data_IF_475453239956
#
_entry.id   IF_475453239956
#
_cell.length_a   1.000
_cell.length_b   1.000
_cell.length_c   1.000
_cell.angle_alpha   90.00
_cell.angle_beta   90.00
_cell.angle_gamma   90.00
#
_symmetry.space_group_name_H-M   'P 1'
#
loop_
_entity.id
_entity.type
_entity.pdbx_description
1 polymer ?
#
# COMPACT_ATOMS: atom_id res chain seq x y z
N UNK A 1 14.86 0.26 20.38
CA UNK A 1 13.78 -1.03 20.46
C UNK A 1 13.74 -0.34 18.70
N UNK A 2 14.07 -1.95 17.87
CA UNK A 2 13.89 -2.23 16.25
C UNK A 2 12.14 -2.59 16.14
N UNK A 3 11.85 -1.60 14.78
CA UNK A 3 10.94 -1.55 14.23
C UNK A 3 11.43 -1.41 12.95
N UNK A 4 10.57 -2.94 12.28
CA UNK A 4 11.04 -3.34 11.00
C UNK A 4 9.83 -3.24 10.15
N UNK A 5 9.44 -2.25 9.36
CA UNK A 5 8.35 -1.89 8.13
C UNK A 5 9.25 -2.40 6.51
N UNK A 6 7.83 -3.58 6.36
CA UNK A 6 8.46 -4.31 5.05
C UNK A 6 7.03 -3.79 3.62
N UNK A 7 7.71 -3.84 2.48
CA UNK A 7 6.38 -3.23 1.55
C UNK A 7 5.77 -4.64 1.47
N UNK A 8 4.71 -4.46 0.07
CA UNK A 8 3.59 -5.34 -0.47
C UNK A 8 4.13 -6.85 -0.31
N UNK A 9 3.33 -7.78 0.09
CA UNK A 9 3.31 -8.85 0.33
C UNK A 9 1.89 -9.94 -0.30
N UNK A 10 2.33 -10.25 -1.42
CA UNK A 10 1.17 -11.07 -2.07
C UNK A 10 1.69 -12.64 -2.30
N UNK A 11 1.61 -13.79 -1.79
CA UNK A 11 1.56 -14.66 -2.25
C UNK A 11 1.12 -14.92 -3.78
N UNK A 12 1.74 -14.92 -4.85
CA UNK A 12 1.27 -15.43 -6.25
C UNK A 12 2.40 -15.80 -6.92
N UNK A 13 1.85 -16.83 -8.22
CA UNK A 13 2.46 -17.61 -9.24
C UNK A 13 3.91 -18.04 -8.30
N UNK A 14 5.11 -18.05 -8.85
CA UNK A 14 6.20 -18.80 -8.41
C UNK A 14 6.01 -18.89 -6.23
N UNK A 15 5.76 -18.46 -5.67
CA UNK A 15 5.70 -17.75 -4.20
C UNK A 15 4.75 -18.51 -3.48
N UNK A 16 3.43 -18.90 -4.07
CA UNK A 16 2.20 -19.96 -3.55
C UNK A 16 2.76 -21.10 -3.08
N UNK A 17 3.89 -21.45 -4.41
CA UNK A 17 4.04 -23.02 -4.19
C UNK A 17 5.51 -23.13 -2.50
N UNK A 18 6.37 -22.09 -2.38
CA UNK A 18 6.56 -21.70 -1.17
C UNK A 18 6.00 -21.75 0.18
N UNK A 19 4.90 -20.46 -0.19
CA UNK A 19 3.64 -20.64 1.48
C UNK A 19 3.43 -21.45 1.36
N UNK A 20 2.48 -22.60 0.23
CA UNK A 20 2.04 -23.18 0.73
C UNK A 20 2.95 -24.75 1.58
N UNK A 21 4.35 -24.36 0.95
CA UNK A 21 5.18 -25.16 1.81
C UNK A 21 5.61 -24.78 3.27
N UNK A 22 5.18 -24.03 3.58
CA UNK A 22 5.92 -23.10 4.74
C UNK A 22 7.19 -22.54 4.70
N UNK A 23 7.84 -22.28 3.41
CA UNK A 23 9.86 -22.83 3.05
C UNK A 23 10.26 -20.97 3.32
N UNK A 24 9.81 -20.97 4.78
CA UNK A 24 10.67 -19.49 5.16
C UNK A 24 11.79 -19.10 4.64
N UNK A 25 12.91 -20.18 4.66
CA UNK A 25 13.86 -19.56 4.25
C UNK A 25 13.98 -19.97 2.75
N UNK A 26 13.37 -20.40 1.84
CA UNK A 26 13.60 -19.67 0.57
C UNK A 26 12.76 -18.94 0.03
N UNK A 27 12.21 -18.29 0.90
CA UNK A 27 11.08 -16.79 0.49
C UNK A 27 12.00 -15.53 0.91
N UNK A 28 12.44 -15.88 1.98
CA UNK A 28 13.19 -14.71 3.19
C UNK A 28 14.96 -14.98 2.79
N UNK A 29 15.36 -15.38 2.35
CA UNK A 29 16.13 -15.95 2.21
C UNK A 29 17.52 -15.24 3.02
N UNK A 30 18.75 -14.30 2.60
CA UNK A 30 18.99 -13.11 3.59
C UNK A 30 18.80 -12.70 4.13
N UNK A 31 17.74 -12.04 3.84
CA UNK A 31 16.93 -10.92 4.42
C UNK A 31 15.78 -11.81 6.01
N UNK A 32 15.98 -12.88 6.13
CA UNK A 32 15.20 -13.45 7.34
C UNK A 32 15.63 -13.00 8.73
N UNK A 33 17.22 -12.81 8.38
CA UNK A 33 17.88 -12.35 10.11
C UNK A 33 17.24 -11.19 10.05
N UNK A 34 16.35 -9.88 9.72
CA UNK A 34 16.29 -8.87 9.92
C UNK A 34 14.95 -8.69 10.45
N UNK A 35 14.15 -9.73 9.64
CA UNK A 35 12.59 -9.95 10.17
C UNK A 35 12.73 -10.51 11.61
N UNK A 36 13.57 -11.46 12.31
CA UNK A 36 13.80 -12.10 13.22
C UNK A 36 14.46 -11.33 14.60
N UNK A 37 15.51 -10.83 14.12
CA UNK A 37 16.40 -9.67 14.83
C UNK A 37 15.62 -8.69 15.37
N UNK A 38 14.45 -8.18 14.84
CA UNK A 38 13.42 -6.99 15.04
C UNK A 38 12.38 -7.02 15.95
N UNK A 39 12.15 -6.55 17.58
CA UNK A 39 11.41 -6.76 17.93
C UNK A 39 9.74 -6.71 17.18
N UNK A 40 9.50 -5.47 16.35
CA UNK A 40 8.49 -5.69 15.94
C UNK A 40 8.80 -6.05 14.26
N UNK A 41 8.26 -6.40 13.85
CA UNK A 41 8.38 -6.45 11.73
C UNK A 41 6.73 -6.18 11.62
N UNK A 42 6.71 -5.54 10.51
CA UNK A 42 5.31 -5.38 10.18
C UNK A 42 5.48 -5.41 8.19
N UNK A 43 4.12 -5.96 8.16
CA UNK A 43 4.19 -6.58 6.65
C UNK A 43 3.03 -6.18 5.79
N UNK A 44 3.41 -5.14 4.93
CA UNK A 44 1.58 -5.22 4.52
C UNK A 44 1.25 -6.37 3.50
N UNK A 45 0.08 -6.45 4.35
CA UNK A 45 -0.73 -8.17 3.31
C UNK A 45 -1.62 -7.50 2.54
N UNK A 46 -1.29 -8.11 1.20
CA UNK A 46 -1.71 -7.44 0.37
C UNK A 46 -3.30 -8.15 -0.66
N UNK A 47 -3.60 -8.97 0.50
CA UNK A 47 -4.29 -9.78 0.03
C UNK A 47 -4.79 -10.66 0.98
N UNK A 48 -6.25 -10.55 0.91
CA UNK A 48 -7.01 -11.20 2.03
C UNK A 48 -7.12 -12.75 1.71
N UNK A 49 -7.14 -13.94 3.10
CA UNK A 49 -6.81 -14.75 2.92
C UNK A 49 -7.83 -15.39 2.99
N UNK A 50 -8.02 -16.81 2.45
CA UNK A 50 -9.72 -17.26 1.78
C UNK A 50 -8.60 -18.70 2.53
N UNK A 51 -9.18 -19.62 3.90
CA UNK A 51 -9.18 -20.72 4.30
C UNK A 51 -9.92 -21.84 3.14
N UNK A 52 -11.00 -21.28 3.04
CA UNK A 52 -12.43 -21.62 1.98
C UNK A 52 -12.50 -21.46 1.02
N UNK A 53 -12.42 -21.75 -0.36
CA UNK A 53 -12.46 -21.04 -1.50
C UNK A 53 -14.15 -20.86 -2.17
N UNK A 54 -14.82 -22.36 -1.06
CA UNK A 54 -16.51 -22.65 -1.57
C UNK A 54 -17.25 -21.41 -0.76
N UNK A 55 -16.03 -20.73 0.33
CA UNK A 55 -17.31 -19.31 1.43
C UNK A 55 -17.24 -17.98 0.93
N UNK A 56 -16.27 -17.45 -0.08
CA UNK A 56 -15.55 -16.01 -0.37
C UNK A 56 -16.35 -15.87 -1.69
N UNK A 57 -17.31 -14.84 -1.83
CA UNK A 57 -17.42 -14.78 -3.68
C UNK A 57 -16.79 -13.32 -3.84
N UNK A 58 -15.61 -13.33 -4.60
CA UNK A 58 -15.07 -12.40 -5.50
C UNK A 58 -16.28 -11.08 -5.64
N UNK A 59 -15.90 -9.74 -4.56
CA UNK A 59 -15.98 -8.31 -5.24
C UNK A 59 -16.03 -7.94 -6.71
N UNK A 60 -17.56 -7.37 -7.40
CA UNK A 60 -17.37 -6.47 -8.46
C UNK A 60 -16.18 -5.56 -8.62
N UNK A 61 -14.86 -5.34 -8.43
CA UNK A 61 -14.76 -4.26 -8.70
C UNK A 61 -13.63 -4.10 -10.44
N UNK A 62 -12.83 -2.97 -10.48
CA UNK A 62 -12.17 -2.52 -11.35
C UNK A 62 -10.63 -3.47 -11.10
N UNK A 63 -9.46 -3.82 -12.15
CA UNK A 63 -8.86 -4.53 -11.67
C UNK A 63 -8.41 -5.83 -11.07
N UNK A 64 -7.27 -6.85 -10.85
CA UNK A 64 -7.89 -8.34 -10.21
C UNK A 64 -8.09 -8.37 -8.77
N UNK A 65 -8.84 -9.17 -8.49
CA UNK A 65 -8.84 -9.73 -7.12
C UNK A 65 -8.19 -10.79 -6.64
N UNK A 66 -7.23 -10.33 -5.81
CA UNK A 66 -5.94 -11.15 -5.24
C UNK A 66 -6.36 -11.94 -3.90
N UNK A 67 -5.90 -12.69 -3.85
CA UNK A 67 -5.83 -13.39 -2.47
C UNK A 67 -5.01 -14.31 -1.85
N UNK A 68 -4.91 -14.85 -0.45
CA UNK A 68 -3.93 -15.69 -0.53
C UNK A 68 -4.47 -16.80 0.36
N UNK A 69 -3.42 -17.58 0.42
CA UNK A 69 -4.17 -18.90 1.76
C UNK A 69 -3.57 -19.21 2.89
N UNK A 70 -4.40 -19.76 3.60
CA UNK A 70 -3.53 -19.59 5.21
C UNK A 70 -2.78 -20.12 5.49
N UNK A 71 -1.96 -21.28 4.67
CA UNK A 71 -0.51 -21.35 4.64
C UNK A 71 0.47 -19.59 4.87
N UNK A 72 0.04 -18.56 4.06
CA UNK A 72 0.56 -17.37 3.74
C UNK A 72 0.88 -16.56 5.30
N UNK A 73 -0.57 -16.85 6.29
CA UNK A 73 -0.55 -16.22 7.79
C UNK A 73 1.02 -17.06 8.55
N UNK A 74 0.86 -18.23 8.56
CA UNK A 74 1.52 -19.62 9.34
C UNK A 74 2.95 -19.01 8.75
N UNK A 75 3.50 -18.88 7.02
CA UNK A 75 4.79 -18.58 6.66
C UNK A 75 5.37 -17.50 7.38
N UNK A 76 4.08 -16.12 7.49
CA UNK A 76 4.73 -14.54 8.11
C UNK A 76 5.19 -15.20 9.66
N UNK A 77 4.50 -15.58 10.30
CA UNK A 77 4.42 -16.17 11.80
C UNK A 77 5.69 -17.31 11.58
N UNK A 78 6.15 -17.85 11.22
CA UNK A 78 7.34 -18.84 11.35
C UNK A 78 8.55 -17.58 11.18
N UNK A 79 8.08 -16.72 10.19
CA UNK A 79 9.45 -15.83 10.31
C UNK A 79 9.52 -15.55 10.82
N UNK A 80 8.97 -14.72 11.69
CA UNK A 80 8.99 -14.15 13.11
C UNK A 80 8.02 -12.38 12.33
N UNK A 81 7.46 -12.36 11.74
CA UNK A 81 6.35 -11.17 11.61
C UNK A 81 5.28 -11.49 12.07
N UNK A 82 4.78 -10.43 13.05
CA UNK A 82 3.83 -9.93 14.58
C UNK A 82 3.30 -8.82 14.20
N UNK A 83 3.24 -8.03 12.93
CA UNK A 83 2.21 -6.94 12.77
C UNK A 83 1.91 -7.19 11.33
N UNK A 84 0.85 -7.39 10.98
CA UNK A 84 0.05 -7.28 9.29
C UNK A 84 -0.72 -5.72 9.06
N UNK A 85 -0.03 -4.79 8.51
CA UNK A 85 -1.13 -3.62 7.49
C UNK A 85 -2.10 -4.39 6.94
N UNK A 86 -3.17 -4.03 6.82
CA UNK A 86 -4.23 -4.37 6.63
C UNK A 86 -5.33 -3.36 4.96
N UNK A 87 -4.99 -2.07 5.23
CA UNK A 87 -5.49 -1.12 4.72
C UNK A 87 -4.75 -0.75 3.65
N UNK A 88 -5.17 -1.75 2.38
CA UNK A 88 -5.31 -1.35 1.08
C UNK A 88 -6.19 -1.86 0.00
N UNK A 89 -5.40 -1.64 -1.36
CA UNK A 89 -6.97 -1.55 -2.08
C UNK A 89 -7.08 -3.15 -2.63
N UNK A 90 -6.66 -4.11 -1.82
CA UNK A 90 -7.27 -5.66 -2.41
C UNK A 90 -7.61 -6.69 -1.04
N UNK A 91 -7.67 -5.75 0.55
CA UNK A 91 -8.35 -6.37 1.15
C UNK A 91 -9.63 -6.92 1.55
N UNK A 92 -10.77 -6.51 1.11
CA UNK A 92 -11.92 -6.87 0.47
C UNK A 92 -12.29 -7.87 -0.75
N UNK A 93 -11.10 -7.76 -2.05
CA UNK A 93 -11.16 -8.68 -2.90
C UNK A 93 -12.59 -9.82 -2.77
N UNK A 94 -12.31 -10.61 -1.77
CA UNK A 94 -13.65 -11.84 -1.57
C UNK A 94 -14.25 -11.45 -0.52
N UNK A 95 -15.06 -9.84 -0.16
CA UNK A 95 -16.15 -9.88 0.52
C UNK A 95 -15.99 -9.74 1.96
N UNK A 96 -16.51 -9.95 2.44
CA UNK A 96 -16.73 -9.71 4.03
C UNK A 96 -16.61 -11.07 5.00
N UNK A 97 -16.48 -11.88 3.61
CA UNK A 97 -15.82 -13.17 4.38
C UNK A 97 -14.41 -13.52 4.31
N UNK A 98 -13.82 -12.77 3.20
CA UNK A 98 -12.38 -12.64 3.05
C UNK A 98 -11.89 -12.27 4.02
N UNK A 99 -12.27 -10.55 4.61
CA UNK A 99 -11.78 -9.88 5.73
C UNK A 99 -12.43 -11.00 7.09
N UNK A 100 -13.19 -11.36 7.37
CA UNK A 100 -13.33 -12.40 8.62
C UNK A 100 -12.67 -13.56 8.74
N UNK A 101 -12.19 -14.01 7.67
CA UNK A 101 -11.17 -15.07 7.37
C UNK A 101 -9.74 -14.71 7.86
N UNK A 102 -9.45 -13.03 7.20
CA UNK A 102 -8.58 -12.94 7.63
C UNK A 102 -7.73 -12.36 9.01
N UNK A 103 -8.42 -12.18 9.47
CA UNK A 103 -9.02 -11.51 10.92
C UNK A 103 -8.17 -12.47 11.65
N UNK A 104 -9.27 -13.33 11.73
CA UNK A 104 -9.80 -14.77 12.26
C UNK A 104 -8.41 -15.45 12.46
N UNK A 105 -7.40 -15.74 11.51
CA UNK A 105 -6.55 -16.37 11.03
C UNK A 105 -5.66 -15.34 11.65
N UNK A 106 -5.21 -14.35 11.77
CA UNK A 106 -4.10 -13.36 12.77
C UNK A 106 -4.09 -13.60 13.36
N UNK A 107 -5.45 -13.18 14.16
CA UNK A 107 -5.60 -13.63 15.65
C UNK A 107 -5.40 -15.11 16.05
N UNK A 108 -5.65 -16.50 15.67
CA UNK A 108 -4.87 -17.44 15.52
C UNK A 108 -3.62 -17.82 15.56
N UNK A 109 -2.99 -17.16 14.82
CA UNK A 109 -1.66 -16.65 15.13
C UNK A 109 -0.52 -15.93 15.63
N UNK A 110 -1.08 -15.44 16.77
CA UNK A 110 -0.78 -14.31 17.56
C UNK A 110 -0.16 -12.61 16.58
N UNK A 111 -1.07 -12.76 15.37
CA UNK A 111 -0.07 -11.80 14.35
C UNK A 111 -1.20 -10.46 14.57
N UNK A 112 -0.45 -8.79 15.26
CA UNK A 112 -1.23 -8.04 15.70
C UNK A 112 -1.73 -7.92 13.86
N UNK A 113 -2.69 -6.84 13.83
CA UNK A 113 -3.59 -5.98 12.41
C UNK A 113 -3.82 -4.29 12.96
N UNK A 114 -3.75 -3.98 11.72
CA UNK A 114 -3.91 -2.89 11.64
C UNK A 114 -4.27 -2.14 10.27
N UNK A 115 -5.26 -1.01 10.68
CA UNK A 115 -6.38 -0.72 9.01
C UNK A 115 -7.03 -1.79 8.62
N UNK A 116 -7.74 -2.37 8.88
CA UNK A 116 -8.84 -3.56 8.29
C UNK A 116 -9.74 -3.73 9.43
N UNK A 117 -10.39 -4.46 9.53
CA UNK A 117 -12.17 -4.60 10.58
C UNK A 117 -12.87 -4.78 9.61
N UNK A 118 -14.16 -5.28 10.22
CA UNK A 118 -15.39 -5.89 10.17
C UNK A 118 -16.43 -4.65 9.49
N UNK A 119 -16.17 -3.92 9.77
CA UNK A 119 -16.56 -2.26 10.03
C UNK A 119 -15.86 -0.82 9.71
N UNK A 120 -16.29 -0.13 9.45
CA UNK A 120 -15.47 1.06 9.07
C UNK A 120 -14.82 1.59 11.03
N UNK A 121 -15.82 1.63 11.73
CA UNK A 121 -15.63 1.59 13.21
C UNK A 121 -14.25 1.12 13.51
N UNK A 122 -14.18 -0.71 12.92
CA UNK A 122 -13.10 -1.53 13.58
C UNK A 122 -11.71 -1.17 12.83
N UNK A 123 -12.13 -0.77 11.32
CA UNK A 123 -10.92 -0.77 10.71
C UNK A 123 -10.35 0.49 11.00
N UNK A 124 -10.92 1.67 11.68
CA UNK A 124 -10.50 2.76 12.14
C UNK A 124 -9.46 2.68 13.38
N UNK A 125 -9.31 1.40 14.03
CA UNK A 125 -8.72 1.46 15.33
C UNK A 125 -7.25 1.68 14.89
N UNK A 126 -6.10 2.34 15.70
CA UNK A 126 -4.94 2.12 15.66
C UNK A 126 -4.75 0.82 16.41
N UNK A 127 -3.23 0.43 16.33
CA UNK A 127 -2.60 -0.53 16.64
C UNK A 127 -1.79 0.10 18.05
N UNK A 128 -1.56 -0.24 18.98
CA UNK A 128 -0.84 0.24 20.23
C UNK A 128 -0.10 -0.61 20.35
N UNK A 129 1.41 -0.58 20.54
CA UNK A 129 2.01 -1.84 21.07
C UNK A 129 3.04 -1.15 22.44
N UNK A 130 3.33 -1.75 23.09
CA UNK A 130 4.61 -1.38 24.24
C UNK A 130 5.18 -1.55 23.85
N UNK A 131 6.11 -0.87 23.98
CA UNK A 131 7.71 -1.01 24.07
C UNK A 131 8.71 -0.87 24.76
N UNK A 132 8.58 -1.29 25.97
CA UNK A 132 9.01 -1.29 27.25
C UNK A 132 8.99 0.15 27.91
N UNK A 133 9.55 -0.29 28.83
CA UNK A 133 10.56 0.96 30.15
C UNK A 133 8.62 2.35 29.98
N UNK A 134 7.54 1.56 29.67
CA UNK A 134 6.26 2.65 30.04
C UNK A 134 5.73 3.42 28.58
N UNK A 135 6.94 3.24 27.44
CA UNK A 135 6.80 4.00 25.97
C UNK A 135 5.65 3.01 25.45
N UNK A 136 4.93 3.98 24.83
CA UNK A 136 3.83 3.22 23.59
C UNK A 136 4.10 3.60 22.04
N UNK A 137 4.07 2.91 21.03
CA UNK A 137 3.95 3.51 19.46
C UNK A 137 2.63 2.74 19.31
N UNK A 138 1.94 4.27 18.74
CA UNK A 138 1.02 4.33 18.02
C UNK A 138 1.10 3.79 16.20
N UNK A 139 0.07 3.37 15.51
CA UNK A 139 0.49 3.02 14.40
C UNK A 139 -0.87 3.11 13.94
N UNK A 140 -1.19 4.21 12.87
CA UNK A 140 -2.57 4.12 12.11
C UNK A 140 -2.26 3.68 10.94
N UNK A 141 -3.16 3.04 10.46
CA UNK A 141 -2.88 2.14 8.57
C UNK A 141 -4.53 2.49 7.90
N UNK A 142 -4.08 3.67 6.89
CA UNK A 142 -4.87 4.07 5.65
C UNK A 142 -4.23 3.82 4.50
N UNK A 143 -5.73 3.59 3.43
CA UNK A 143 -5.36 3.64 2.11
C UNK A 143 -6.64 4.47 1.22
N UNK A 144 -6.02 4.69 -0.03
CA UNK A 144 -6.66 4.99 -0.81
C UNK A 144 -8.00 4.90 -0.87
N UNK A 145 -8.98 5.74 -1.72
CA UNK A 145 -10.51 5.50 -2.05
C UNK A 145 -10.54 4.02 -2.86
N UNK A 146 -10.53 3.05 -2.72
CA UNK A 146 -11.11 1.93 -3.72
C UNK A 146 -12.11 1.10 -3.32
N UNK A 147 -12.41 -0.38 -4.07
CA UNK A 147 -13.51 -1.33 -3.63
C UNK A 147 -13.44 -2.05 -2.11
N UNK A 148 -12.17 -1.88 -1.97
CA UNK A 148 -11.49 -2.59 -0.36
C UNK A 148 -11.86 -1.60 0.92
N UNK A 149 -12.65 -0.19 0.65
CA UNK A 149 -12.96 0.73 1.99
C UNK A 149 -13.98 -0.14 2.87
N UNK A 150 -13.96 -0.16 4.22
CA UNK A 150 -14.87 -0.53 5.11
C UNK A 150 -16.00 0.36 4.96
N UNK A 151 -17.06 -0.46 5.52
CA UNK A 151 -18.93 -0.01 5.38
C UNK A 151 -19.19 0.05 6.71
N UNK A 152 -20.30 0.89 7.07
CA UNK A 152 -20.94 0.53 8.38
C UNK A 152 -21.40 -0.51 8.87
N UNK A 153 -21.51 -1.46 8.01
CA UNK A 153 -22.34 -2.08 8.05
C UNK A 153 -21.36 -4.12 7.59
N UNK A 154 -20.56 -3.76 6.65
CA UNK A 154 -18.98 -4.45 5.85
C UNK A 154 -17.90 -4.60 6.32
N UNK A 155 -17.05 -5.20 6.39
CA UNK A 155 -15.27 -5.05 6.43
C UNK A 155 -15.19 -4.69 5.35
N UNK A 156 -13.99 -4.04 5.74
CA UNK A 156 -12.80 -3.45 4.39
C UNK A 156 -11.74 -2.66 5.05
N UNK A 157 -11.13 -1.58 4.63
CA UNK A 157 -9.64 -1.19 4.82
C UNK A 157 -10.43 0.30 5.35
N UNK A 158 -9.27 0.64 5.64
CA UNK A 158 -9.19 2.00 6.55
C UNK A 158 -9.60 3.26 5.48
N UNK A 159 -10.04 3.89 5.27
CA UNK A 159 -9.82 4.92 4.37
C UNK A 159 -9.08 6.21 4.57
N UNK A 160 -8.32 6.50 3.65
CA UNK A 160 -8.06 8.31 3.82
C UNK A 160 -8.94 9.09 3.41
N UNK A 161 -8.67 9.68 4.64
CA UNK A 161 -10.39 10.99 4.72
C UNK A 161 -10.10 12.20 5.68
N UNK A 162 -9.01 13.17 5.18
CA UNK A 162 -8.20 14.43 5.90
C UNK A 162 -8.74 14.72 7.20
N UNK A 163 -10.04 14.54 7.09
CA UNK A 163 -10.68 14.92 8.43
C UNK A 163 -11.33 14.55 9.50
N UNK A 164 -11.32 12.64 9.09
CA UNK A 164 -11.64 11.97 9.63
C UNK A 164 -9.85 11.82 10.55
N UNK A 165 -8.88 11.33 9.76
CA UNK A 165 -7.62 11.31 9.53
C UNK A 165 -6.97 12.15 10.49
N UNK A 166 -7.39 14.00 10.69
CA UNK A 166 -6.82 14.91 11.64
C UNK A 166 -7.67 14.37 13.46
N UNK A 167 -8.79 13.89 13.12
CA UNK A 167 -8.89 13.90 14.82
C UNK A 167 -8.58 11.97 15.02
N UNK A 168 -8.46 11.02 14.34
CA UNK A 168 -7.45 10.18 14.37
C UNK A 168 -6.40 10.16 15.40
N UNK A 169 -5.15 11.21 14.39
CA UNK A 169 -4.24 11.18 15.00
C UNK A 169 -4.08 12.44 15.73
N UNK A 170 -5.28 13.26 16.52
CA UNK A 170 -5.56 13.85 17.34
C UNK A 170 -5.28 12.78 18.89
N UNK A 171 -6.41 12.18 18.62
CA UNK A 171 -6.69 10.91 19.17
C UNK A 171 -5.66 10.11 20.26
N UNK A 172 -5.04 9.55 18.53
CA UNK A 172 -3.98 8.78 19.17
C UNK A 172 -2.78 9.42 19.65
N UNK A 173 -2.38 10.83 19.46
CA UNK A 173 -1.04 11.00 19.50
C UNK A 173 -0.92 11.73 20.89
N UNK A 174 -2.17 11.61 21.82
CA UNK A 174 -2.01 12.08 23.59
C UNK A 174 -2.19 10.63 23.96
N UNK A 175 -2.32 9.43 23.69
CA UNK A 175 -2.51 7.90 24.28
C UNK A 175 -0.94 7.26 23.67
N UNK A 176 0.11 7.82 23.01
CA UNK A 176 1.54 7.54 21.93
C UNK A 176 2.68 7.84 22.74
N UNK A 177 3.77 7.72 22.88
CA UNK A 177 5.23 8.52 22.78
C UNK A 177 5.86 8.58 20.97
N UNK A 178 5.50 7.51 20.10
CA UNK A 178 5.88 7.53 19.12
C UNK A 178 4.73 6.99 18.09
N UNK A 179 4.18 7.73 16.94
CA UNK A 179 3.19 8.06 16.20
C UNK A 179 3.53 7.43 14.47
N UNK A 180 3.58 6.20 14.52
CA UNK A 180 3.95 6.23 12.85
C UNK A 180 2.03 5.96 12.06
N UNK A 181 2.30 6.35 10.41
CA UNK A 181 1.39 6.17 9.57
C UNK A 181 2.03 5.49 8.14
N UNK A 182 0.80 4.04 8.21
CA UNK A 182 1.67 3.78 7.23
C UNK A 182 0.43 4.04 6.33
N UNK A 183 0.43 4.36 5.03
CA UNK A 183 -0.34 4.70 4.06
C UNK A 183 -0.53 4.03 2.28
N UNK A 184 -1.22 3.11 2.25
CA UNK A 184 -1.59 2.99 0.65
C UNK A 184 -2.51 3.59 -0.13
N UNK A 185 -1.59 3.66 -1.15
CA UNK A 185 -1.88 5.00 -2.35
C UNK A 185 -0.72 5.27 -3.17
N UNK A 186 -1.11 5.62 -4.23
CA UNK A 186 0.32 6.17 -5.01
C UNK A 186 0.01 5.74 -6.52
N UNK A 187 0.80 5.87 -7.84
CA UNK A 187 0.72 5.33 -9.02
C UNK A 187 1.12 4.39 -8.98
N UNK A 188 0.39 2.94 -9.54
CA UNK A 188 1.65 1.91 -9.73
C UNK A 188 2.57 2.49 -10.84
N UNK A 189 3.87 1.85 -10.66
CA UNK A 189 4.76 2.03 -11.65
C UNK A 189 5.44 3.02 -11.13
N UNK A 190 4.98 4.17 -11.14
CA UNK A 190 5.59 5.52 -10.59
C UNK A 190 6.68 5.51 -9.50
N UNK A 191 7.48 6.07 -9.33
CA UNK A 191 8.72 6.22 -8.01
C UNK A 191 8.69 7.46 -7.73
N UNK A 192 7.81 8.08 -7.82
CA UNK A 192 7.84 9.13 -6.94
C UNK A 192 6.75 9.58 -6.79
N UNK A 193 6.00 10.59 -5.38
CA UNK A 193 4.44 10.82 -4.94
C UNK A 193 4.20 11.93 -5.96
N UNK A 194 3.19 11.83 -6.35
CA UNK A 194 2.57 13.35 -6.44
C UNK A 194 2.49 14.68 -5.87
N UNK A 195 2.53 15.69 -6.37
CA UNK A 195 2.58 16.56 -5.04
C UNK A 195 1.47 16.98 -4.89
N UNK A 196 -0.21 16.66 -4.86
CA UNK A 196 -0.91 16.53 -3.39
C UNK A 196 -0.45 15.32 -2.39
N UNK A 197 -0.20 14.32 -2.93
CA UNK A 197 0.62 12.99 -1.64
C UNK A 197 1.48 13.40 -0.62
N UNK A 198 3.01 14.09 -1.30
CA UNK A 198 3.42 14.72 -0.31
C UNK A 198 3.34 15.73 0.46
N UNK A 199 2.56 16.75 -0.25
CA UNK A 199 1.51 17.97 0.83
C UNK A 199 0.76 17.05 2.03
N UNK A 200 -0.09 16.17 1.75
CA UNK A 200 -0.82 15.36 2.40
C UNK A 200 0.23 14.66 3.46
N UNK A 201 0.91 14.46 3.29
CA UNK A 201 2.37 13.51 4.57
C UNK A 201 3.09 14.51 4.97
N UNK A 202 3.16 15.55 4.27
CA UNK A 202 3.69 16.93 5.16
C UNK A 202 2.25 17.69 6.48
N UNK A 203 1.03 16.98 5.87
CA UNK A 203 0.01 17.54 6.78
C UNK A 203 0.34 17.13 8.10
N UNK A 204 0.31 15.41 7.50
CA UNK A 204 0.40 14.48 8.86
C UNK A 204 0.92 14.14 9.63
N UNK A 205 2.65 14.93 9.38
CA UNK A 205 4.04 15.01 10.50
C UNK A 205 3.44 16.77 10.86
N UNK A 206 3.03 17.65 10.43
CA UNK A 206 2.37 18.69 11.21
C UNK A 206 1.40 18.31 12.19
N UNK A 207 0.45 17.69 12.42
CA UNK A 207 -0.40 16.86 13.00
C UNK A 207 0.05 15.94 14.03
N UNK A 208 1.46 16.05 14.12
CA UNK A 208 2.31 14.91 15.64
C UNK A 208 2.43 13.76 14.94
N UNK A 209 2.54 13.41 13.76
CA UNK A 209 2.88 11.90 13.09
C UNK A 209 4.35 12.15 13.26
N UNK A 210 5.25 10.91 13.84
CA UNK A 210 6.71 10.69 13.93
C UNK A 210 7.18 10.19 12.58
N UNK A 211 6.64 9.34 11.85
CA UNK A 211 7.32 8.87 10.51
C UNK A 211 5.70 8.54 9.62
N UNK A 212 5.55 8.72 8.00
CA UNK A 212 4.86 8.65 7.09
C UNK A 212 5.38 7.27 6.29
N UNK A 213 5.19 6.13 6.34
CA UNK A 213 5.58 5.41 5.74
C UNK A 213 4.95 4.75 4.57
N UNK A 214 4.39 4.75 3.16
CA UNK A 214 3.82 4.14 1.90
C UNK A 214 4.41 2.89 1.20
N UNK A 215 3.37 2.62 0.42
CA UNK A 215 3.14 1.13 0.21
C UNK A 215 2.13 1.66 -1.59
N UNK A 216 2.25 0.42 -2.34
CA UNK A 216 0.63 0.43 -3.23
C UNK A 216 1.56 0.46 -4.74
N UNK A 217 2.36 1.37 -4.70
CA UNK A 217 3.51 1.79 -6.19
C UNK A 217 3.90 0.81 -6.85
N UNK A 218 4.37 -0.85 -6.00
CA UNK A 218 4.53 -1.45 -6.52
C UNK A 218 6.53 -1.68 -7.09
N UNK A 219 6.58 -0.32 -7.13
CA UNK A 219 8.21 0.20 -6.94
C UNK A 219 8.74 0.97 -6.02
N UNK A 220 9.53 0.90 -5.43
CA UNK A 220 10.31 1.91 -4.33
C UNK A 220 10.39 3.00 -4.86
N UNK A 221 10.12 4.13 -3.92
CA UNK A 221 9.85 5.87 -4.07
C UNK A 221 11.14 6.07 -3.14
N UNK A 222 11.62 7.37 -3.68
CA UNK A 222 12.61 8.15 -2.36
C UNK A 222 11.59 8.30 -0.93
N UNK A 223 12.63 9.28 -0.33
CA UNK A 223 12.69 8.92 0.88
C UNK A 223 12.96 11.06 1.15
N UNK A 224 12.20 11.66 2.10
CA UNK A 224 12.83 13.09 2.72
C UNK A 224 12.61 12.97 4.19
N UNK A 225 13.43 14.14 4.90
CA UNK A 225 13.27 14.39 5.95
C UNK A 225 12.79 15.62 6.31
N UNK A 226 11.51 15.57 6.74
CA UNK A 226 10.55 16.83 7.02
C UNK A 226 10.13 17.13 8.43
N UNK A 227 11.07 18.25 8.81
CA UNK A 227 10.65 18.49 10.49
C UNK A 227 11.49 17.47 11.23
N UNK A 228 12.36 17.38 10.82
CA UNK A 228 13.37 15.95 11.51
C UNK A 228 12.43 14.93 11.48
N UNK A 229 11.33 14.61 10.58
CA UNK A 229 10.93 13.16 10.39
C UNK A 229 10.56 12.59 9.28
N UNK A 230 11.02 11.12 9.41
CA UNK A 230 11.56 10.62 7.88
C UNK A 230 9.92 9.91 7.46
N UNK A 231 9.87 10.09 5.68
CA UNK A 231 8.62 10.46 5.26
C UNK A 231 9.32 9.03 3.89
N UNK A 232 8.81 7.96 4.05
CA UNK A 232 8.99 7.55 2.62
C UNK A 232 7.91 7.03 1.89
N UNK A 233 7.99 7.68 0.88
CA UNK A 233 7.14 7.79 -0.28
C UNK A 233 6.78 6.49 -0.80
N UNK A 234 7.57 5.29 -0.83
CA UNK A 234 7.32 4.13 -1.75
C UNK A 234 8.45 2.51 -1.16
N UNK A 235 8.01 1.56 -0.45
CA UNK A 235 8.88 0.64 0.05
C UNK A 235 9.15 -0.26 -1.02
N UNK A 236 8.28 -0.65 -2.25
CA UNK A 236 7.82 -1.66 -3.54
C UNK A 236 7.36 -2.97 -2.84
N UNK A 237 7.95 -3.95 -3.35
CA UNK A 237 7.11 -5.50 -3.36
C UNK A 237 8.22 -6.05 -2.41
N UNK A 238 7.72 -6.69 -1.19
CA UNK A 238 8.48 -7.84 -0.33
C UNK A 238 8.44 -8.66 -0.68
N UNK A 239 6.95 -9.42 -1.33
CA UNK A 239 7.11 -10.39 -2.35
C UNK A 239 5.37 -10.15 -3.02
N UNK A 240 6.08 -10.42 -4.42
CA UNK A 240 4.71 -10.24 -5.37
C UNK A 240 5.29 -10.41 -6.65
N UNK A 241 5.84 -11.85 -6.92
CA UNK A 241 6.42 -12.35 -7.57
C UNK A 241 5.25 -13.06 -8.93
N UNK A 242 6.20 -13.34 -10.21
CA UNK A 242 5.39 -13.50 -11.49
C UNK A 242 5.75 -14.92 -11.24
N UNK A 243 4.95 -15.63 -12.54
CA UNK A 243 5.44 -16.37 -13.26
C UNK A 243 6.91 -17.15 -13.72
N UNK A 244 7.49 -16.10 -14.57
CA UNK A 244 8.67 -16.21 -15.08
C UNK A 244 9.26 -15.32 -14.67
N UNK A 245 10.76 -15.33 -14.70
CA UNK A 245 11.62 -14.39 -13.90
C UNK A 245 11.24 -13.26 -14.39
N UNK A 246 11.36 -11.75 -14.02
CA UNK A 246 11.95 -9.91 -14.51
C UNK A 246 12.84 -9.69 -14.32
N UNK A 247 13.43 -8.48 -14.59
CA UNK A 247 14.11 -8.03 -13.92
C UNK A 247 13.92 -6.40 -14.08
N UNK A 248 13.09 -5.51 -13.33
CA UNK A 248 12.03 -4.31 -13.29
C UNK A 248 12.12 -3.81 -11.75
N UNK A 249 11.68 -2.16 -12.18
CA UNK A 249 11.09 -1.62 -10.80
C UNK A 249 10.26 -2.22 -9.96
N UNK A 250 9.55 -3.29 -10.64
CA UNK A 250 8.81 -4.38 -9.96
C UNK A 250 9.08 -5.32 -8.91
N UNK A 251 10.38 -5.56 -9.02
CA UNK A 251 11.32 -6.66 -8.28
C UNK A 251 11.96 -6.31 -7.40
N UNK A 252 12.46 -4.31 -7.51
CA UNK A 252 12.93 -3.45 -6.42
C UNK A 252 12.48 -2.93 -5.22
N UNK A 253 12.76 -3.67 -4.07
CA UNK A 253 12.30 -3.08 -3.00
C UNK A 253 13.30 -2.51 -1.94
N UNK A 254 13.00 -1.89 -0.63
CA UNK A 254 13.48 -1.38 0.33
C UNK A 254 12.69 -2.07 1.35
N UNK A 255 13.21 -2.06 2.77
CA UNK A 255 12.19 -2.38 3.89
C UNK A 255 13.10 -1.05 4.66
N UNK A 256 11.97 -0.34 5.96
CA UNK A 256 12.92 -0.11 6.90
C UNK A 256 12.84 -0.10 8.50
N UNK A 257 13.98 -0.19 8.65
CA UNK A 257 14.34 -0.87 10.24
C UNK A 257 15.11 0.83 11.12
N UNK A 258 13.25 1.27 11.95
CA UNK A 258 13.74 1.96 12.49
C UNK A 258 14.49 1.61 14.13
N UNK A 259 15.27 2.57 14.76
CA UNK A 259 15.62 2.46 16.11
C UNK A 259 14.97 3.48 16.87
N UNK A 260 13.96 3.27 17.82
CA UNK A 260 12.84 3.68 18.62
C UNK A 260 13.99 3.72 19.64
N UNK A 261 15.10 4.54 20.22
CA UNK A 261 15.61 5.09 21.24
C UNK A 261 14.53 6.44 21.74
N UNK A 262 15.74 7.57 22.24
CA UNK A 262 15.34 8.54 22.63
C UNK A 262 14.56 9.62 21.21
N UNK A 263 15.28 9.54 20.42
CA UNK A 263 15.20 9.89 18.88
C UNK A 263 14.61 8.89 17.88
N UNK A 264 14.31 8.66 16.82
CA UNK A 264 13.85 7.81 15.61
C UNK A 264 14.91 8.44 14.84
N UNK A 265 15.95 6.87 15.15
CA UNK A 265 16.66 6.52 13.66
C UNK A 265 16.30 5.56 12.62
N UNK A 266 16.37 5.73 11.67
CA UNK A 266 16.31 4.53 10.50
C UNK A 266 17.34 4.30 9.70
N UNK A 267 17.37 3.14 9.13
CA UNK A 267 17.96 2.32 7.91
C UNK A 267 17.51 2.04 6.96
N UNK A 268 17.64 1.87 5.49
CA UNK A 268 17.00 1.03 4.86
C UNK A 268 17.67 0.10 4.21
N UNK A 269 16.82 -0.66 4.20
CA UNK A 269 17.33 -2.52 3.82
C UNK A 269 17.11 -3.18 2.04
N UNK A 270 18.05 -2.60 0.95
CA UNK A 270 17.24 -2.49 -0.23
C UNK A 270 17.60 -3.77 -0.58
N UNK A 271 16.56 -4.71 -1.00
CA UNK A 271 16.57 -6.07 -1.42
C UNK A 271 15.90 -6.09 -2.91
N UNK A 272 15.79 -7.30 -3.82
CA UNK A 272 15.42 -7.58 -4.75
C UNK A 272 14.37 -8.88 -4.59
N UNK A 273 13.44 -8.90 -5.15
CA UNK A 273 12.23 -9.76 -4.93
C UNK A 273 11.88 -10.72 -6.32
N UNK A 274 11.48 -11.91 -6.30
CA UNK A 274 10.93 -12.25 -7.63
C UNK A 274 12.23 -12.69 -8.84
N UNK A 275 13.51 -12.45 -8.75
CA UNK A 275 14.62 -12.87 -10.04
C UNK A 275 14.47 -13.90 -10.49
N UNK A 276 15.76 -14.85 -10.55
CA UNK A 276 16.06 -15.92 -10.91
C UNK A 276 15.05 -16.72 -10.66
N UNK A 277 15.70 -16.61 -9.14
CA UNK A 277 15.46 -17.59 -8.43
C UNK A 277 14.30 -16.88 -7.41
N UNK A 278 13.25 -17.66 -7.23
CA UNK A 278 11.80 -16.68 -6.01
C UNK A 278 12.25 -16.41 -4.80
N UNK A 279 12.00 -15.54 -4.06
CA UNK A 279 11.55 -15.09 -2.79
C UNK A 279 12.64 -13.85 -3.11
N UNK A 280 13.30 -12.99 -1.87
CA UNK A 280 13.90 -11.90 -1.50
C UNK A 280 15.08 -12.28 -1.34
N UNK A 281 16.14 -11.33 -1.73
CA UNK A 281 17.84 -11.35 -1.78
C UNK A 281 18.21 -9.73 -1.49
N UNK A 282 19.20 -9.96 -0.46
CA UNK A 282 19.85 -8.82 -0.81
C UNK A 282 20.43 -8.21 -1.48
N UNK A 283 20.71 -7.00 -2.07
CA UNK A 283 21.52 -6.45 -3.21
C UNK A 283 22.92 -6.93 -3.00
N UNK A 284 23.66 -7.15 -3.96
CA UNK A 284 25.27 -7.61 -3.96
C UNK A 284 25.87 -6.23 -3.93
N UNK A 285 27.52 -6.14 -4.30
CA UNK A 285 27.56 -4.07 -3.74
C UNK A 285 27.52 -3.61 -4.88
N UNK A 286 27.37 -4.01 -6.33
CA UNK A 286 27.09 -3.46 -7.49
C UNK A 286 25.72 -2.68 -7.71
N UNK A 287 24.67 -3.83 -7.24
CA UNK A 287 23.31 -3.61 -6.93
C UNK A 287 23.17 -2.47 -6.09
N UNK A 288 24.04 -2.27 -5.21
CA UNK A 288 23.49 -1.49 -4.14
C UNK A 288 24.06 0.15 -4.26
N UNK A 289 25.28 -0.48 -5.17
CA UNK A 289 25.70 1.53 -5.63
C UNK A 289 25.17 1.90 -6.61
N UNK A 290 24.27 1.08 -7.56
CA UNK A 290 23.19 1.62 -8.49
C UNK A 290 22.23 2.16 -7.64
N UNK A 291 21.40 1.46 -6.73
CA UNK A 291 20.56 1.81 -5.54
C UNK A 291 20.85 3.15 -5.27
N UNK A 292 21.55 3.20 -4.25
CA UNK A 292 21.96 4.42 -3.61
C UNK A 292 21.97 5.43 -4.39
N UNK A 293 22.64 5.60 -5.58
CA UNK A 293 22.58 6.78 -6.76
C UNK A 293 20.80 6.91 -7.08
N UNK A 294 20.45 5.88 -6.99
CA UNK A 294 18.98 6.50 -7.85
C UNK A 294 18.15 6.82 -6.78
N UNK A 295 18.07 6.01 -5.64
CA UNK A 295 17.85 6.55 -5.14
C UNK A 295 17.93 8.26 -4.14
N UNK A 296 19.12 8.17 -4.27
CA UNK A 296 19.91 10.25 -4.03
C UNK A 296 18.85 10.90 -5.20
N UNK A 297 18.81 10.20 -6.01
CA UNK A 297 18.29 11.25 -7.49
C UNK A 297 17.14 11.62 -7.25
N UNK A 298 15.90 10.19 -6.71
CA UNK A 298 14.46 10.80 -6.27
C UNK A 298 14.31 11.49 -5.18
N UNK A 299 15.37 11.17 -4.08
CA UNK A 299 15.11 12.33 -2.91
C UNK A 299 15.34 13.95 -3.21
N UNK A 300 16.19 14.00 -4.00
CA UNK A 300 16.75 15.52 -4.79
C UNK A 300 15.45 15.74 -5.79
N UNK A 301 14.48 15.32 -6.83
CA UNK A 301 13.61 15.18 -6.77
C UNK A 301 12.52 15.90 -6.18
N UNK A 302 11.93 14.94 -4.97
CA UNK A 302 11.03 15.03 -3.94
C UNK A 302 11.41 15.87 -3.06
N UNK A 303 12.64 16.42 -3.23
CA UNK A 303 13.00 17.88 -1.98
C UNK A 303 12.54 19.10 -2.46
N UNK A 304 12.34 19.31 -4.26
CA UNK A 304 11.85 20.53 -4.87
C UNK A 304 10.96 20.51 -5.14
N UNK A 305 9.91 20.91 -4.93
CA UNK A 305 8.80 21.34 -5.40
C UNK A 305 7.79 21.10 -7.26
N UNK A 306 8.86 22.15 -7.88
CA UNK A 306 9.11 22.40 -9.07
C UNK A 306 9.35 21.04 -9.70
N UNK A 307 10.54 20.57 -9.31
CA UNK A 307 11.15 19.44 -9.84
C UNK A 307 10.03 17.81 -9.96
N UNK A 308 9.74 18.04 -8.84
CA UNK A 308 8.32 17.01 -8.21
C UNK A 308 7.60 17.06 -9.44
N UNK A 309 7.00 18.45 -9.58
CA UNK A 309 5.69 19.09 -10.28
C UNK A 309 6.20 18.92 -12.14
N UNK A 310 7.20 19.00 -12.77
CA UNK A 310 7.77 18.50 -13.53
C UNK A 310 7.85 16.58 -13.89
N UNK A 311 8.28 16.45 -12.91
CA UNK A 311 8.01 14.83 -13.48
C UNK A 311 6.56 14.29 -13.28
N UNK A 312 5.94 14.89 -12.43
CA UNK A 312 4.50 14.02 -12.50
C UNK A 312 3.40 14.91 -13.93
N UNK A 313 4.22 15.90 -13.89
CA UNK A 313 3.35 16.88 -15.74
C UNK A 313 3.78 15.44 -16.68
N UNK A 314 5.30 15.67 -16.93
CA UNK A 314 5.99 14.65 -18.00
C UNK A 314 5.10 12.95 -17.47
N UNK A 315 4.97 12.14 -16.67
CA UNK A 315 4.17 11.08 -16.40
C UNK A 315 2.94 11.31 -16.93
N UNK A 316 1.83 11.99 -16.37
CA UNK A 316 0.75 12.40 -17.22
C UNK A 316 1.09 12.78 -18.28
N UNK A 317 1.70 13.36 -19.16
CA UNK A 317 1.26 13.40 -20.50
C UNK A 317 2.08 11.90 -20.90
N UNK A 318 2.46 11.34 -20.64
CA UNK A 318 2.96 10.13 -20.94
C UNK A 318 1.73 8.90 -20.70
N UNK A 319 0.82 9.11 -20.26
CA UNK A 319 -0.77 8.19 -19.80
C UNK A 319 -1.70 8.91 -20.55
N UNK A 320 -1.69 10.15 -21.08
CA UNK A 320 -2.57 10.85 -20.84
C UNK A 320 -3.84 10.63 -21.91
N UNK A 321 -3.48 9.68 -22.99
CA UNK A 321 -4.22 8.76 -23.84
C UNK A 321 -4.80 7.71 -23.28
N UNK A 322 -4.12 7.03 -22.30
CA UNK A 322 -5.03 5.68 -21.61
C UNK A 322 -5.83 6.82 -20.61
N UNK A 323 -5.94 7.45 -19.90
CA UNK A 323 -6.76 8.02 -18.89
C UNK A 323 -8.03 8.66 -19.95
N UNK A 324 -7.92 9.22 -20.96
CA UNK A 324 -8.89 9.90 -21.97
C UNK A 324 -9.45 8.45 -22.89
N UNK A 325 -8.89 7.74 -22.89
CA UNK A 325 -9.75 6.46 -23.02
C UNK A 325 -10.52 5.66 -22.22
N UNK A 326 -10.16 6.17 -20.81
CA UNK A 326 -10.95 5.65 -20.18
C UNK A 326 -12.36 6.17 -19.45
N UNK A 327 -11.80 7.59 -20.02
CA UNK A 327 -13.16 8.76 -19.53
C UNK A 327 -14.10 8.83 -20.68
N UNK A 328 -13.61 8.47 -21.91
CA UNK A 328 -14.45 8.58 -23.26
C UNK A 328 -15.55 7.49 -23.48
N UNK A 329 -16.56 8.16 -23.04
CA UNK A 329 -18.16 7.73 -23.13
C UNK A 329 -18.91 7.82 -24.80
N UNK A 330 -18.13 8.25 -25.29
CA UNK A 330 -18.57 8.99 -26.76
C UNK A 330 -19.80 8.79 -26.75
N UNK A 331 -20.56 9.73 -25.97
CA UNK A 331 -21.67 10.24 -26.39
C UNK A 331 -22.01 11.89 -25.90
N UNK A 332 -21.23 12.92 -27.01
CA UNK A 332 -22.09 14.08 -26.79
C UNK A 332 -23.25 14.74 -27.93
N UNK A 333 -23.64 14.32 -28.49
CA UNK A 333 -24.77 14.62 -29.33
C UNK A 333 -26.01 14.67 -28.00
N UNK A 334 -26.67 16.03 -28.61
CA UNK A 334 -28.19 16.23 -28.01
C UNK A 334 -29.24 15.16 -28.52
N UNK A 335 -28.85 14.37 -30.10
CA UNK A 335 -29.92 13.64 -30.25
C UNK A 335 -29.29 12.11 -29.46
N UNK A 336 -28.04 12.16 -28.87
CA UNK A 336 -27.68 10.45 -28.06
C UNK A 336 -28.67 10.94 -26.73
N UNK A 337 -28.57 11.99 -25.84
CA UNK A 337 -29.19 12.64 -24.80
C UNK A 337 -30.71 12.05 -24.75
N UNK A 338 -31.13 12.76 -25.82
CA UNK A 338 -33.12 12.16 -26.31
C UNK A 338 -32.91 11.23 -26.22
N UNK A 339 -32.13 10.56 -27.07
CA UNK A 339 -32.55 8.75 -27.48
C UNK A 339 -32.55 8.16 -26.18
N UNK A 340 -31.70 8.77 -25.06
CA UNK A 340 -31.34 7.97 -23.67
C UNK A 340 -32.40 8.22 -22.68
N UNK A 341 -33.14 9.18 -22.90
CA UNK A 341 -34.36 10.11 -21.93
C UNK A 341 -35.37 9.18 -22.63
N UNK A 342 -35.43 8.80 -23.70
CA UNK A 342 -36.56 7.78 -24.58
C UNK A 342 -35.99 6.38 -24.56
N UNK A 343 -35.39 5.52 -23.92
CA UNK A 343 -34.71 4.32 -23.40
C UNK A 343 -34.27 3.58 -24.76
N UNK A 344 -34.05 4.20 -25.67
CA UNK A 344 -33.75 3.64 -27.10
C UNK A 344 -31.97 3.13 -27.11
N UNK A 345 -31.14 3.81 -26.09
CA UNK A 345 -30.09 3.69 -25.60
C UNK A 345 -29.81 2.73 -24.08
N UNK A 346 -28.98 1.74 -24.54
CA UNK A 346 -28.60 1.12 -23.29
C UNK A 346 -27.87 1.56 -22.07
N UNK A 347 -28.26 1.49 -21.08
CA UNK A 347 -27.30 2.23 -20.06
C UNK A 347 -25.74 2.17 -19.93
N UNK A 348 -24.94 2.96 -19.29
CA UNK A 348 -23.46 2.53 -19.51
C UNK A 348 -23.09 1.42 -18.66
N UNK A 349 -22.72 0.49 -19.24
CA UNK A 349 -22.33 -0.60 -18.52
C UNK A 349 -21.75 -0.97 -17.48
N UNK A 350 -22.31 -1.64 -16.62
CA UNK A 350 -22.00 -1.58 -14.77
C UNK A 350 -20.38 -1.61 -14.77
N UNK A 351 -19.37 -2.15 -16.08
CA UNK A 351 -18.19 -2.53 -15.83
C UNK A 351 -17.33 -0.87 -16.06
N UNK A 352 -18.15 -0.31 -16.70
CA UNK A 352 -17.91 1.23 -16.91
C UNK A 352 -18.01 2.30 -15.96
N UNK A 353 -18.85 1.83 -15.49
CA UNK A 353 -19.64 2.48 -14.39
C UNK A 353 -18.34 2.30 -13.03
N UNK A 354 -18.39 1.11 -13.01
CA UNK A 354 -17.10 1.11 -11.99
C UNK A 354 -16.07 1.66 -12.25
N UNK A 355 -15.39 1.50 -13.21
CA UNK A 355 -14.28 2.49 -13.49
C UNK A 355 -14.05 3.67 -13.35
N UNK A 356 -15.51 4.28 -13.78
CA UNK A 356 -15.27 5.70 -13.41
C UNK A 356 -15.03 6.24 -12.22
N UNK A 357 -16.53 5.40 -11.44
CA UNK A 357 -16.49 5.63 -9.86
C UNK A 357 -14.89 5.20 -9.04
N UNK A 358 -14.33 4.28 -9.48
CA UNK A 358 -12.45 4.27 -9.34
C UNK A 358 -11.85 5.49 -9.25
N UNK A 359 -11.80 5.86 -10.97
CA UNK A 359 -10.98 6.90 -10.80
C UNK A 359 -11.27 8.38 -10.45
N UNK A 360 -12.58 8.46 -10.05
CA UNK A 360 -13.41 9.72 -9.14
C UNK A 360 -12.63 9.53 -8.13
N UNK A 361 -13.07 8.75 -7.03
CA UNK A 361 -12.86 8.25 -5.35
C UNK A 361 -11.51 8.36 -4.99
N UNK A 362 -10.33 7.31 -5.70
CA UNK A 362 -9.02 7.17 -5.76
C UNK A 362 -8.20 8.34 -5.80
N UNK A 363 -7.96 8.94 -4.93
CA UNK A 363 -7.19 10.21 -4.54
C UNK A 363 -5.99 10.34 -5.88
N UNK A 364 -5.03 8.79 -6.22
CA UNK A 364 -4.13 9.30 -7.51
C UNK A 364 -4.74 8.88 -8.31
N UNK A 365 -5.45 8.17 -9.06
CA UNK A 365 -6.25 8.35 -10.25
C UNK A 365 -6.84 9.86 -10.18
N UNK A 366 -8.20 10.54 -9.31
CA UNK A 366 -8.57 11.77 -9.68
C UNK A 366 -7.63 13.17 -9.64
N UNK A 367 -6.49 12.73 -8.89
CA UNK A 367 -5.28 13.68 -9.38
C UNK A 367 -4.85 13.97 -10.33
N UNK A 368 -4.59 12.60 -11.26
CA UNK A 368 -4.13 12.40 -12.27
C UNK A 368 -4.87 12.99 -13.20
N UNK A 369 -6.37 12.60 -13.27
CA UNK A 369 -7.26 12.92 -14.21
C UNK A 369 -7.67 14.60 -13.85
N UNK A 370 -7.47 14.84 -13.16
CA UNK A 370 -7.02 16.36 -13.20
C UNK A 370 -5.87 17.44 -13.64
N UNK A 371 -4.98 16.62 -13.38
CA UNK A 371 -3.89 17.35 -14.15
C UNK A 371 -3.68 16.52 -14.99
N UNK A 372 -4.21 16.11 -16.20
CA UNK A 372 -4.27 15.39 -17.03
C UNK A 372 -5.18 16.77 -18.29
N UNK A 373 -6.48 16.72 -17.50
CA UNK A 373 -7.63 17.20 -18.20
C UNK A 373 -7.59 19.06 -18.19
N UNK A 374 -6.02 19.37 -16.94
CA UNK A 374 -6.19 20.89 -17.03
C UNK A 374 -4.91 21.49 -18.06
N UNK A 375 -3.91 20.27 -18.30
CA UNK A 375 -2.95 20.66 -19.26
C UNK A 375 -3.13 19.79 -20.75
N UNK A 376 -4.35 18.93 -21.32
CA UNK A 376 -4.19 18.50 -22.40
C UNK A 376 -5.81 18.43 -22.80
N UNK A 377 -6.62 18.60 -21.59
CA UNK A 377 -7.87 18.10 -21.85
C UNK A 377 -8.68 18.85 -22.59
#
# INVERSE_FOLDING_TARGET
MKLLICGDYVPCNRTVSLNDKIDVISIFNDFLPYIQESDYTIVNLEAPIIDNLASGSRIKKTGPNLRANKSTIETLYKAGVNVVSLANNHFRDYGDEGVKSTLELCRLFNINTVGGGLNIEAAAKPLILNVGKDRNIGILNICENEYSIAGVQFGGANPFDLINNYYQIRELRAKVDYLFLIYHGGHEGYQLPNPSMKKNFHYFIDLGVDAVVCHHAHCYSGYEIYQNKPIFYGLGNFSFDENNPIFSIWNEGFAVQFDISADIQFKIIPYMQGGIISGIKLLNRKEQENFDKHITVLNEIISSDDLLQQNFDFWGANHAKMYFSMLDSNNTNRIYSKLYDLGFIPRLKDKYLRLLLNLIRCESHRNMIINILEKWG
#
